data_IF_272566332789
#
_entry.id   IF_272566332789
#
_cell.length_a   1.000
_cell.length_b   1.000
_cell.length_c   1.000
_cell.angle_alpha   90.00
_cell.angle_beta   90.00
_cell.angle_gamma   90.00
#
_symmetry.space_group_name_H-M   'P 1'
#
loop_
_entity.id
_entity.type
_entity.pdbx_description
1 polymer ?
#
# COMPACT_ATOMS: atom_id res chain seq x y z
N UNK A 1 -19.20 70.06 22.35
CA UNK A 1 -19.06 70.51 24.02
C UNK A 1 -19.49 69.00 24.15
N UNK A 2 -17.87 68.74 25.64
CA UNK A 2 -18.87 67.82 26.37
C UNK A 2 -19.23 66.43 26.62
N UNK A 3 -18.03 65.94 27.00
CA UNK A 3 -17.58 64.53 27.96
C UNK A 3 -18.72 63.90 28.67
N UNK A 4 -19.06 62.64 28.89
CA UNK A 4 -18.46 62.01 29.67
C UNK A 4 -18.46 60.36 29.78
N UNK A 5 -17.50 59.77 30.14
CA UNK A 5 -17.43 58.47 30.45
C UNK A 5 -17.81 57.73 31.71
N UNK A 6 -17.98 56.79 32.37
CA UNK A 6 -17.84 55.75 33.02
C UNK A 6 -18.82 54.23 33.34
N UNK A 7 -18.93 53.82 32.59
CA UNK A 7 -18.99 52.22 33.30
C UNK A 7 -19.72 51.51 34.28
N UNK A 8 -20.03 49.96 34.62
CA UNK A 8 -19.66 48.75 34.21
C UNK A 8 -20.55 47.77 34.57
N UNK A 9 -20.44 47.08 34.21
CA UNK A 9 -21.40 45.23 34.44
C UNK A 9 -21.86 44.95 33.95
N UNK A 10 -21.60 43.72 32.73
CA UNK A 10 -21.42 42.56 32.94
C UNK A 10 -22.59 41.91 32.71
N UNK A 11 -22.61 40.89 31.83
CA UNK A 11 -23.15 39.37 30.89
C UNK A 11 -22.40 38.96 29.89
N UNK A 12 -21.60 37.97 29.75
CA UNK A 12 -20.89 37.81 28.44
C UNK A 12 -21.82 36.51 28.65
N UNK A 13 -22.74 36.77 26.90
CA UNK A 13 -23.38 35.33 26.53
C UNK A 13 -22.41 35.15 25.25
N UNK A 14 -21.52 34.33 24.85
CA UNK A 14 -20.48 34.02 24.14
C UNK A 14 -21.74 32.25 23.42
N UNK A 15 -22.23 32.30 22.22
CA UNK A 15 -22.62 31.55 21.34
C UNK A 15 -21.80 31.56 19.87
N UNK A 16 -21.11 30.80 20.11
CA UNK A 16 -19.86 30.26 18.69
C UNK A 16 -20.52 29.04 18.38
N UNK A 17 -21.89 30.04 17.50
CA UNK A 17 -21.80 28.40 16.26
C UNK A 17 -20.69 28.08 15.46
N UNK A 18 -19.84 26.91 16.45
CA UNK A 18 -19.19 26.46 15.39
C UNK A 18 -19.99 25.38 15.35
N UNK A 19 -20.52 25.31 14.03
CA UNK A 19 -21.09 24.67 13.32
C UNK A 19 -20.26 23.48 12.24
N UNK A 20 -19.75 22.65 12.77
CA UNK A 20 -18.60 21.49 12.64
C UNK A 20 -18.82 20.90 10.97
N UNK A 21 -18.10 22.09 10.01
CA UNK A 21 -18.42 21.38 8.87
C UNK A 21 -17.47 20.13 8.74
N UNK A 22 -18.15 18.96 9.33
CA UNK A 22 -16.86 17.56 8.75
C UNK A 22 -16.77 17.74 7.22
N UNK A 23 -15.82 17.90 6.72
CA UNK A 23 -14.97 17.88 5.39
C UNK A 23 -15.02 16.64 5.35
N UNK A 24 -15.56 15.69 4.98
CA UNK A 24 -15.47 13.90 4.22
C UNK A 24 -14.54 14.38 3.01
N UNK A 25 -13.51 14.33 3.28
CA UNK A 25 -12.18 14.72 1.99
C UNK A 25 -12.81 13.13 1.21
N UNK A 26 -13.73 13.38 0.05
CA UNK A 26 -13.48 13.13 -0.98
C UNK A 26 -12.39 12.58 -1.89
N UNK A 27 -11.86 11.67 -1.51
CA UNK A 27 -10.53 10.70 -2.37
C UNK A 27 -11.10 11.71 -3.86
N UNK A 28 -10.02 12.36 -4.58
CA UNK A 28 -9.65 12.98 -5.98
C UNK A 28 -9.61 11.84 -6.56
N UNK A 29 -10.24 11.36 -7.66
CA UNK A 29 -10.59 10.65 -8.78
C UNK A 29 -10.67 11.54 -9.88
N UNK A 30 -9.57 11.30 -10.53
CA UNK A 30 -9.54 12.36 -11.98
C UNK A 30 -11.22 11.97 -12.32
N UNK A 31 -11.09 13.26 -12.90
CA UNK A 31 -12.88 13.90 -13.01
C UNK A 31 -12.91 13.24 -14.57
N UNK A 32 -13.54 11.82 -14.66
CA UNK A 32 -14.00 11.14 -16.10
C UNK A 32 -14.38 9.76 -15.98
N UNK A 33 -13.64 8.93 -15.43
CA UNK A 33 -14.54 7.73 -15.75
C UNK A 33 -15.28 7.36 -14.80
N UNK A 34 -16.39 7.27 -15.61
CA UNK A 34 -17.38 6.20 -14.36
C UNK A 34 -17.40 5.44 -13.60
N UNK A 35 -17.40 5.12 -12.44
CA UNK A 35 -16.90 3.89 -11.88
C UNK A 35 -18.57 3.02 -11.93
N UNK A 36 -17.77 2.21 -12.31
CA UNK A 36 -18.38 0.88 -12.72
C UNK A 36 -18.66 0.32 -11.99
N UNK A 37 -20.17 -0.17 -11.19
CA UNK A 37 -20.29 -1.31 -10.45
C UNK A 37 -20.25 -2.80 -10.41
N UNK A 38 -19.44 -3.30 -9.84
CA UNK A 38 -19.09 -4.44 -9.38
C UNK A 38 -20.35 -5.71 -10.12
N UNK A 39 -21.30 -5.36 -9.98
CA UNK A 39 -23.01 -5.85 -10.60
C UNK A 39 -22.78 -5.89 -11.86
N UNK A 40 -22.36 -4.56 -12.51
CA UNK A 40 -22.76 -4.22 -14.23
C UNK A 40 -21.50 -4.85 -14.67
N UNK A 41 -20.46 -5.33 -13.62
CA UNK A 41 -19.25 -6.23 -14.83
C UNK A 41 -19.33 -7.62 -14.59
N UNK A 42 -19.60 -7.90 -13.31
CA UNK A 42 -19.48 -9.50 -13.13
C UNK A 42 -21.22 -9.96 -13.10
N UNK A 43 -21.07 -11.46 -13.22
CA UNK A 43 -22.28 -12.53 -12.70
C UNK A 43 -22.78 -12.49 -11.93
N UNK A 44 -23.72 -13.20 -11.76
CA UNK A 44 -24.29 -13.61 -10.34
C UNK A 44 -23.76 -13.18 -8.72
N UNK A 45 -23.26 -11.82 -8.99
CA UNK A 45 -23.02 -11.74 -7.81
C UNK A 45 -24.27 -10.92 -6.89
N UNK A 46 -24.80 -11.97 -6.05
CA UNK A 46 -25.57 -11.81 -4.74
C UNK A 46 -25.10 -10.63 -3.54
N UNK A 47 -23.96 -10.77 -3.63
CA UNK A 47 -23.48 -9.94 -2.77
C UNK A 47 -22.24 -8.97 -3.40
N UNK A 48 -21.68 -7.59 -2.56
CA UNK A 48 -20.64 -6.84 -3.16
C UNK A 48 -21.31 -6.32 -4.29
N UNK A 49 -22.46 -6.05 -4.78
CA UNK A 49 -22.46 -5.54 -6.14
C UNK A 49 -22.63 -4.50 -6.34
N UNK A 50 -22.77 -3.66 -5.01
CA UNK A 50 -22.74 -1.76 -5.26
C UNK A 50 -21.18 -1.09 -4.87
N UNK A 51 -20.35 -2.19 -4.91
CA UNK A 51 -18.80 -1.00 -4.78
C UNK A 51 -17.97 -1.46 -6.55
N UNK A 52 -16.85 -0.62 -6.17
CA UNK A 52 -16.40 -0.58 -7.06
C UNK A 52 -15.90 -2.21 -8.14
N UNK A 53 -15.42 -2.33 -9.47
CA UNK A 53 -15.81 -3.17 -9.88
C UNK A 53 -14.11 -3.69 -9.68
N UNK A 54 -13.60 -2.82 -9.69
CA UNK A 54 -11.74 -3.09 -9.66
C UNK A 54 -11.57 -3.47 -8.19
N UNK A 55 -12.54 -3.64 -7.23
CA UNK A 55 -12.12 -4.37 -5.75
C UNK A 55 -12.23 -5.53 -5.70
N UNK A 56 -13.05 -6.22 -6.24
CA UNK A 56 -13.29 -7.30 -6.32
C UNK A 56 -12.45 -8.67 -6.09
N UNK A 57 -11.42 -8.34 -7.11
CA UNK A 57 -10.34 -9.79 -6.85
C UNK A 57 -9.57 -8.92 -5.62
N UNK A 58 -9.15 -7.58 -4.94
CA UNK A 58 -8.70 -7.26 -3.51
C UNK A 58 -9.38 -7.86 -2.44
N UNK A 59 -11.06 -7.84 -2.45
CA UNK A 59 -11.75 -8.35 -1.54
C UNK A 59 -11.33 -10.22 -1.40
N UNK A 60 -11.58 -11.21 -2.56
CA UNK A 60 -11.29 -11.91 -2.82
C UNK A 60 -9.95 -12.40 -2.27
N UNK A 61 -8.65 -11.73 -2.64
CA UNK A 61 -7.22 -11.70 -2.15
C UNK A 61 -7.27 -11.59 -0.15
N UNK A 62 -8.39 -10.59 0.60
CA UNK A 62 -8.75 -10.24 1.58
C UNK A 62 -9.43 -11.46 2.24
N UNK A 63 -10.47 -12.28 1.48
CA UNK A 63 -10.79 -13.71 2.02
C UNK A 63 -10.23 -14.65 2.29
N UNK A 64 -9.41 -14.86 1.12
CA UNK A 64 -7.80 -16.15 0.57
C UNK A 64 -7.02 -15.92 1.72
N UNK A 65 -6.48 -15.42 1.98
CA UNK A 65 -5.54 -14.50 3.48
C UNK A 65 -6.27 -14.65 4.80
N UNK A 66 -7.54 -14.44 4.85
CA UNK A 66 -8.04 -14.20 6.34
C UNK A 66 -8.66 -15.61 6.38
N UNK A 67 -8.44 -16.35 5.21
CA UNK A 67 -9.30 -17.92 5.39
C UNK A 67 -8.22 -19.11 5.63
N UNK A 68 -7.34 -18.67 5.16
CA UNK A 68 -6.18 -19.36 4.35
C UNK A 68 -6.58 -20.29 3.52
N UNK A 69 -7.31 -19.91 2.40
CA UNK A 69 -8.03 -20.93 1.24
C UNK A 69 -7.06 -19.89 0.11
N UNK A 70 -7.70 -20.99 -1.18
CA UNK A 70 -7.51 -20.29 -2.64
C UNK A 70 -8.83 -20.20 -3.40
N UNK A 71 -8.74 -19.84 -4.45
CA UNK A 71 -9.80 -19.34 -5.11
C UNK A 71 -10.71 -20.53 -5.28
N UNK A 72 -9.90 -22.04 -5.71
CA UNK A 72 -11.07 -22.88 -6.13
C UNK A 72 -11.50 -23.80 -4.53
N UNK A 73 -11.24 -22.82 -2.90
CA UNK A 73 -12.20 -23.32 -2.49
C UNK A 73 -13.82 -22.67 -2.22
N UNK A 74 -14.23 -21.61 -2.71
CA UNK A 74 -15.24 -21.34 -3.11
C UNK A 74 -15.65 -21.11 -4.39
N UNK A 75 -14.79 -20.97 -5.44
CA UNK A 75 -15.45 -21.05 -6.82
C UNK A 75 -14.87 -22.25 -7.31
N UNK A 76 -15.45 -22.60 -8.73
CA UNK A 76 -15.30 -23.15 -9.73
C UNK A 76 -14.32 -22.32 -10.66
N UNK A 77 -13.16 -22.75 -10.98
CA UNK A 77 -12.39 -21.80 -11.50
C UNK A 77 -12.15 -21.64 -13.38
N UNK A 78 -13.21 -22.55 -13.69
CA UNK A 78 -13.56 -22.53 -14.89
C UNK A 78 -14.98 -21.35 -15.05
N UNK A 79 -15.59 -21.09 -14.51
CA UNK A 79 -16.76 -20.03 -14.26
C UNK A 79 -17.17 -19.58 -12.40
N UNK A 80 -16.43 -18.70 -12.44
CA UNK A 80 -17.02 -17.75 -10.80
C UNK A 80 -18.25 -17.19 -10.60
N UNK A 81 -19.03 -17.27 -11.30
CA UNK A 81 -20.43 -16.82 -10.93
C UNK A 81 -21.01 -18.01 -10.85
N UNK A 82 -21.07 -19.48 -11.36
CA UNK A 82 -21.37 -20.30 -10.83
C UNK A 82 -21.43 -20.78 -9.40
N UNK A 83 -23.01 -21.03 -9.19
CA UNK A 83 -23.70 -21.46 -7.51
C UNK A 83 -23.35 -23.01 -7.44
N UNK A 84 -23.05 -24.25 -5.93
CA UNK A 84 -23.30 -25.08 -5.97
C UNK A 84 -21.96 -25.68 -5.23
N UNK A 85 -21.28 -24.70 -4.76
CA UNK A 85 -20.26 -24.61 -3.15
C UNK A 85 -21.19 -24.30 -2.43
N UNK A 86 -21.20 -24.64 -0.91
CA UNK A 86 -21.61 -24.60 -0.05
C UNK A 86 -20.48 -23.22 0.59
N UNK A 87 -19.11 -23.65 0.49
CA UNK A 87 -18.55 -22.46 0.60
C UNK A 87 -18.89 -20.92 0.90
N UNK A 88 -19.25 -20.92 -0.87
CA UNK A 88 -19.53 -19.82 -1.25
C UNK A 88 -20.90 -19.12 -0.59
N UNK A 89 -21.77 -19.93 -0.73
CA UNK A 89 -23.30 -19.49 0.46
C UNK A 89 -23.31 -19.03 1.37
N UNK A 90 -21.60 -19.84 2.16
CA UNK A 90 -21.57 -19.35 3.57
C UNK A 90 -20.95 -18.08 3.43
N UNK A 91 -20.35 -17.87 2.90
CA UNK A 91 -19.22 -16.43 2.26
C UNK A 91 -20.10 -15.31 2.71
N UNK A 92 -21.01 -15.64 1.82
CA UNK A 92 -22.28 -15.07 1.46
C UNK A 92 -23.04 -14.10 2.65
N UNK A 93 -23.32 -15.31 3.58
CA UNK A 93 -23.98 -15.05 4.87
C UNK A 93 -22.94 -14.20 5.80
N UNK A 94 -21.82 -14.64 5.79
CA UNK A 94 -20.51 -13.96 6.45
C UNK A 94 -20.03 -12.59 6.21
N UNK A 95 -20.14 -12.42 4.67
CA UNK A 95 -20.81 -10.97 4.48
C UNK A 95 -21.22 -10.25 4.56
N UNK A 96 -22.50 -10.24 4.85
CA UNK A 96 -23.77 -9.87 5.45
C UNK A 96 -23.82 -9.32 6.93
N UNK A 97 -23.30 -10.36 7.68
CA UNK A 97 -23.03 -10.47 9.15
C UNK A 97 -21.92 -9.59 9.45
N UNK A 98 -20.65 -9.31 8.86
CA UNK A 98 -19.96 -8.28 8.83
C UNK A 98 -19.76 -7.04 8.69
N UNK A 99 -21.15 -7.08 7.62
CA UNK A 99 -21.74 -5.29 7.15
C UNK A 99 -22.35 -4.91 8.17
N UNK A 100 -23.25 -5.86 8.53
CA UNK A 100 -24.02 -5.62 9.35
C UNK A 100 -23.73 -4.96 11.49
N UNK A 101 -22.55 -6.11 11.44
CA UNK A 101 -22.05 -5.54 12.76
C UNK A 101 -21.00 -4.14 12.84
N UNK A 102 -20.66 -3.90 11.91
CA UNK A 102 -19.69 -2.93 11.22
C UNK A 102 -20.70 -1.28 11.06
N UNK A 103 -22.03 -1.84 10.46
CA UNK A 103 -23.30 -0.72 10.26
C UNK A 103 -23.37 -0.71 12.23
N UNK A 104 -23.92 -1.66 12.77
CA UNK A 104 -25.22 -1.53 14.05
C UNK A 104 -24.18 -1.10 14.99
N UNK A 105 -22.72 -1.24 15.09
CA UNK A 105 -21.63 -1.17 16.30
C UNK A 105 -20.74 -0.26 15.90
N UNK A 106 -20.64 -0.23 14.90
CA UNK A 106 -19.25 0.63 15.11
C UNK A 106 -19.75 1.79 13.92
N UNK A 107 -20.84 2.30 13.42
CA UNK A 107 -20.98 3.61 12.79
C UNK A 107 -20.91 3.46 11.17
N UNK A 108 -20.83 2.27 10.94
CA UNK A 108 -20.24 2.10 9.83
C UNK A 108 -18.90 1.98 9.27
N UNK A 109 -17.78 2.37 10.05
CA UNK A 109 -16.80 1.97 10.41
C UNK A 109 -16.10 0.10 10.08
N UNK A 110 -15.29 0.39 9.49
CA UNK A 110 -14.84 -1.03 8.82
C UNK A 110 -14.09 -0.94 10.45
N UNK A 111 -14.20 -2.01 11.67
CA UNK A 111 -13.62 -2.44 12.74
C UNK A 111 -13.16 -3.94 12.66
N UNK A 112 -14.59 -4.68 12.22
CA UNK A 112 -14.93 -6.58 11.99
C UNK A 112 -14.81 -6.78 10.56
N UNK A 113 -13.91 -7.61 10.21
CA UNK A 113 -13.71 -8.07 9.22
C UNK A 113 -13.53 -9.63 9.40
N UNK A 114 -13.28 -10.37 7.98
CA UNK A 114 -13.01 -11.73 7.55
C UNK A 114 -12.04 -11.88 9.00
N UNK A 115 -10.67 -11.23 8.73
CA UNK A 115 -9.58 -11.48 9.57
C UNK A 115 -9.79 -11.05 11.47
N UNK A 116 -10.42 -10.61 11.70
CA UNK A 116 -10.38 -10.46 13.07
C UNK A 116 -11.03 -11.86 13.57
N UNK A 117 -12.19 -12.52 12.62
CA UNK A 117 -12.42 -13.82 12.90
C UNK A 117 -11.61 -14.87 13.40
N UNK A 118 -11.65 -15.11 11.73
CA UNK A 118 -10.83 -15.97 11.38
C UNK A 118 -9.42 -16.16 11.37
N UNK A 119 -8.46 -15.11 11.20
CA UNK A 119 -7.29 -14.55 11.81
C UNK A 119 -5.95 -15.77 11.17
N UNK A 120 -6.11 -16.18 9.65
CA UNK A 120 -5.19 -17.06 9.28
C UNK A 120 -6.13 -18.99 9.12
N UNK A 121 -7.24 -18.49 9.86
CA UNK A 121 -7.80 -20.07 10.09
C UNK A 121 -8.73 -20.36 9.32
N UNK A 122 -9.59 -21.39 8.77
CA UNK A 122 -10.15 -21.70 7.42
C UNK A 122 -12.05 -21.55 8.36
N UNK A 123 -11.95 -21.69 9.90
CA UNK A 123 -12.72 -21.46 10.64
C UNK A 123 -12.27 -21.33 11.54
N UNK A 124 -13.00 -20.01 12.34
CA UNK A 124 -12.62 -19.07 13.26
C UNK A 124 -12.46 -20.43 14.79
N UNK A 125 -12.27 -19.67 15.39
CA UNK A 125 -12.01 -20.80 16.60
C UNK A 125 -12.68 -19.76 17.86
N UNK A 126 -13.81 -20.75 18.25
CA UNK A 126 -14.50 -20.02 18.97
C UNK A 126 -14.30 -20.48 20.42
N UNK A 127 -12.94 -21.02 20.85
CA UNK A 127 -12.27 -21.54 22.39
C UNK A 127 -10.86 -21.22 22.39
N UNK A 128 -10.59 -21.09 23.17
CA UNK A 128 -9.07 -20.28 23.40
C UNK A 128 -8.34 -21.90 23.22
N UNK A 129 -7.23 -21.20 23.25
CA UNK A 129 -6.34 -22.89 23.00
C UNK A 129 -5.66 -23.63 24.20
N UNK A 130 -5.46 -24.59 24.94
CA UNK A 130 -5.87 -25.11 26.37
C UNK A 130 -4.21 -25.32 26.27
N UNK A 131 -2.98 -25.07 24.96
CA UNK A 131 -1.68 -24.72 25.43
C UNK A 131 -1.13 -23.20 26.48
N UNK A 132 -1.25 -23.20 27.16
CA UNK A 132 -0.89 -22.47 27.56
C UNK A 132 0.01 -21.07 27.15
N UNK A 133 -1.09 -20.19 26.37
CA UNK A 133 0.10 -18.88 26.16
C UNK A 133 1.04 -18.49 27.34
N UNK A 134 1.88 -18.66 26.84
CA UNK A 134 3.14 -17.73 28.02
C UNK A 134 2.68 -16.40 27.90
N UNK A 135 2.06 -16.04 28.95
CA UNK A 135 1.50 -14.69 28.91
C UNK A 135 2.74 -13.99 28.69
N UNK A 136 3.06 -13.19 27.51
CA UNK A 136 4.02 -11.89 27.14
C UNK A 136 4.02 -11.26 28.01
N UNK A 137 4.48 -11.30 29.40
CA UNK A 137 4.63 -10.34 30.30
C UNK A 137 3.29 -9.96 31.07
N UNK A 138 3.51 -10.12 32.70
CA UNK A 138 2.91 -9.07 33.56
C UNK A 138 3.42 -7.98 32.66
N UNK A 139 1.93 -6.81 32.42
CA UNK A 139 1.68 -5.38 32.36
C UNK A 139 3.16 -4.83 32.56
N UNK A 140 4.41 -4.99 31.79
CA UNK A 140 5.42 -4.15 32.49
C UNK A 140 5.00 -2.32 32.44
N UNK A 141 5.77 -1.79 32.98
CA UNK A 141 5.64 -0.28 33.17
C UNK A 141 5.44 -0.62 31.76
N UNK A 142 4.73 0.68 30.90
CA UNK A 142 4.10 1.41 29.66
C UNK A 142 5.84 1.93 29.18
N UNK A 143 6.22 1.38 28.38
CA UNK A 143 7.51 2.14 27.87
C UNK A 143 7.69 3.37 27.77
N UNK A 144 8.33 4.19 28.42
CA UNK A 144 8.31 5.53 28.23
C UNK A 144 8.22 6.13 26.78
N UNK A 145 7.58 6.94 26.87
CA UNK A 145 7.88 7.79 25.54
C UNK A 145 9.00 8.44 25.37
N UNK A 146 9.75 8.23 23.92
CA UNK A 146 10.93 8.89 23.48
C UNK A 146 11.36 10.23 24.47
N UNK A 147 12.27 10.16 25.08
CA UNK A 147 12.71 11.60 26.13
C UNK A 147 12.75 12.57 24.26
N UNK A 148 13.25 12.05 23.77
CA UNK A 148 13.43 12.85 22.03
C UNK A 148 12.45 12.63 21.20
N UNK A 149 12.01 12.95 20.58
CA UNK A 149 11.17 12.55 19.27
C UNK A 149 11.77 13.02 18.37
N UNK A 150 12.59 12.15 17.32
CA UNK A 150 13.01 12.52 15.90
C UNK A 150 12.27 13.43 15.39
N UNK A 151 12.62 13.96 14.82
CA UNK A 151 12.06 15.32 13.29
C UNK A 151 12.05 14.58 12.35
N UNK A 152 11.02 14.01 12.07
CA UNK A 152 10.83 14.00 10.31
C UNK A 152 12.05 14.12 9.20
N UNK A 153 12.34 15.28 8.81
CA UNK A 153 12.59 16.05 8.18
C UNK A 153 14.40 15.45 8.79
N UNK A 154 15.16 14.98 9.85
CA UNK A 154 16.36 14.36 10.02
C UNK A 154 16.30 12.93 9.45
N UNK A 155 15.29 12.76 10.09
CA UNK A 155 15.11 10.99 9.53
C UNK A 155 15.56 10.91 7.78
N UNK A 156 14.80 11.61 7.33
CA UNK A 156 14.76 11.50 5.75
C UNK A 156 16.23 12.48 5.41
N UNK A 157 16.48 13.45 5.86
CA UNK A 157 17.99 14.04 5.69
C UNK A 157 19.04 12.87 6.30
N UNK A 158 18.82 11.92 6.88
CA UNK A 158 20.10 10.73 7.61
C UNK A 158 19.53 9.42 6.47
N UNK A 159 18.58 9.63 5.97
CA UNK A 159 18.24 8.73 4.83
C UNK A 159 19.04 8.91 3.83
N UNK A 160 18.82 10.35 3.15
CA UNK A 160 19.00 10.84 2.07
C UNK A 160 21.10 10.60 1.85
N UNK A 161 21.68 11.16 2.90
CA UNK A 161 22.89 10.93 3.57
C UNK A 161 23.70 9.73 2.75
N UNK A 162 22.58 8.36 3.52
CA UNK A 162 23.21 7.45 3.84
C UNK A 162 22.97 6.47 2.44
N UNK A 163 21.75 6.98 1.54
CA UNK A 163 21.90 6.38 -0.04
C UNK A 163 22.96 7.17 -1.22
N UNK A 164 23.59 8.34 -0.48
CA UNK A 164 24.73 8.61 -1.37
C UNK A 164 24.57 10.09 -1.46
N UNK A 165 23.50 10.92 -0.94
CA UNK A 165 23.07 12.50 -0.96
C UNK A 165 22.33 12.78 -2.09
N UNK A 166 22.92 13.97 -2.78
CA UNK A 166 22.23 14.98 -3.56
C UNK A 166 22.93 14.25 -5.08
N UNK A 167 23.33 12.80 -5.39
CA UNK A 167 23.98 12.26 -6.76
C UNK A 167 22.49 11.63 -6.80
N UNK A 168 22.15 12.76 -8.19
CA UNK A 168 21.30 12.29 -9.17
C UNK A 168 21.57 11.00 -10.22
N UNK A 169 20.86 10.28 -10.58
CA UNK A 169 20.71 9.35 -11.24
C UNK A 169 19.94 9.53 -12.57
N UNK A 170 20.24 10.29 -13.75
CA UNK A 170 19.21 10.54 -14.43
C UNK A 170 18.46 9.53 -15.41
N UNK A 171 19.10 8.64 -15.58
CA UNK A 171 18.74 7.34 -16.35
C UNK A 171 19.52 6.03 -15.72
N UNK A 172 19.08 4.83 -15.91
CA UNK A 172 19.16 3.55 -15.56
C UNK A 172 18.89 2.20 -16.12
N UNK A 173 19.69 1.51 -16.54
CA UNK A 173 18.87 0.37 -16.65
C UNK A 173 19.22 -0.87 -15.98
N UNK A 174 18.22 -1.40 -15.28
CA UNK A 174 18.19 -2.45 -14.44
C UNK A 174 18.15 -3.71 -14.82
N UNK A 175 18.61 -4.75 -14.48
CA UNK A 175 18.66 -6.46 -14.44
C UNK A 175 18.25 -6.66 -13.08
N UNK A 176 17.26 -7.64 -13.19
CA UNK A 176 16.72 -8.03 -12.07
C UNK A 176 16.00 -9.14 -12.26
N UNK A 177 16.09 -10.13 -10.94
CA UNK A 177 14.98 -11.59 -11.10
C UNK A 177 13.79 -11.71 -10.06
N UNK A 178 12.54 -11.25 -10.52
CA UNK A 178 11.73 -11.94 -9.91
C UNK A 178 12.08 -13.19 -9.20
N UNK A 179 11.93 -13.32 -7.88
CA UNK A 179 11.42 -14.99 -7.19
C UNK A 179 10.32 -15.17 -6.46
N UNK A 180 9.58 -15.50 -7.01
CA UNK A 180 8.26 -16.33 -6.03
C UNK A 180 8.37 -17.11 -5.00
N UNK A 181 7.49 -17.34 -3.81
CA UNK A 181 7.37 -17.65 -2.52
C UNK A 181 8.35 -19.30 -1.82
N UNK A 182 8.02 -19.67 -3.36
CA UNK A 182 8.24 -21.59 -3.42
C UNK A 182 10.17 -21.36 -3.34
N UNK A 183 10.62 -20.13 -3.67
CA UNK A 183 12.12 -19.54 -3.78
C UNK A 183 12.87 -20.22 -5.17
N UNK A 184 12.39 -21.08 -6.24
CA UNK A 184 12.15 -21.62 -7.33
C UNK A 184 12.09 -21.32 -8.71
N UNK A 185 10.42 -21.08 -8.42
CA UNK A 185 10.40 -20.11 -9.77
C UNK A 185 10.75 -18.77 -9.86
N UNK A 186 11.28 -18.16 -10.85
CA UNK A 186 12.29 -17.16 -11.30
C UNK A 186 11.76 -16.38 -12.74
N UNK A 187 11.55 -15.21 -12.63
CA UNK A 187 11.08 -14.60 -13.86
C UNK A 187 12.35 -13.50 -13.99
N UNK A 188 12.77 -13.13 -15.02
CA UNK A 188 13.80 -12.21 -15.38
C UNK A 188 13.29 -10.75 -15.43
N UNK A 189 13.38 -9.54 -14.82
CA UNK A 189 13.11 -8.23 -15.04
C UNK A 189 13.86 -7.22 -15.70
N UNK A 190 13.64 -6.43 -16.27
CA UNK A 190 14.26 -5.10 -16.75
C UNK A 190 13.53 -3.65 -16.29
N UNK A 191 14.24 -3.22 -15.60
CA UNK A 191 13.85 -2.04 -15.18
C UNK A 191 14.42 -0.86 -16.09
N UNK A 192 13.78 0.02 -16.88
CA UNK A 192 14.83 1.15 -17.56
C UNK A 192 13.59 2.13 -16.64
N UNK A 193 14.49 3.27 -16.64
CA UNK A 193 14.53 5.02 -15.94
C UNK A 193 15.05 5.84 -16.45
N UNK A 194 14.28 7.08 -17.14
CA UNK A 194 14.68 7.95 -17.11
C UNK A 194 13.90 9.22 -16.79
N UNK A 195 14.48 9.98 -15.84
CA UNK A 195 13.90 11.47 -15.51
C UNK A 195 13.01 11.38 -15.16
N UNK A 196 12.23 10.01 -14.05
CA UNK A 196 11.65 10.30 -13.35
C UNK A 196 10.47 9.29 -14.10
N UNK A 197 10.38 9.16 -15.51
CA UNK A 197 10.21 7.69 -15.48
C UNK A 197 10.21 6.24 -15.58
N UNK A 198 9.60 5.57 -15.63
CA UNK A 198 9.90 4.02 -15.17
C UNK A 198 9.25 2.64 -16.21
N UNK A 199 9.74 2.01 -16.42
CA UNK A 199 9.18 0.53 -17.04
C UNK A 199 9.92 -0.16 -16.72
N UNK A 200 8.72 -1.23 -16.18
CA UNK A 200 9.43 -2.75 -16.11
C UNK A 200 8.86 -3.53 -16.53
N UNK A 201 9.72 -4.51 -17.35
CA UNK A 201 9.12 -5.87 -18.11
C UNK A 201 9.87 -6.93 -17.23
N UNK A 202 8.48 -7.72 -17.00
CA UNK A 202 8.78 -9.10 -16.45
C UNK A 202 8.88 -10.45 -17.48
N UNK A 203 9.15 -11.10 -17.76
CA UNK A 203 9.27 -12.03 -18.56
C UNK A 203 8.63 -14.01 -17.92
N UNK A 204 7.30 -13.83 -18.49
CA UNK A 204 6.67 -14.80 -17.65
C UNK A 204 7.21 -16.15 -18.74
N UNK A 205 8.39 -16.67 -18.86
CA UNK A 205 8.66 -18.06 -20.26
C UNK A 205 8.20 -17.28 -21.35
N UNK A 206 7.29 -17.93 -22.23
CA UNK A 206 7.10 -16.46 -23.79
C UNK A 206 6.25 -15.61 -23.29
N UNK A 207 5.70 -15.22 -23.25
CA UNK A 207 5.16 -14.27 -22.41
C UNK A 207 5.91 -12.89 -21.86
N UNK A 208 4.99 -11.98 -21.68
CA UNK A 208 5.68 -10.41 -20.92
C UNK A 208 4.63 -10.03 -20.01
N UNK A 209 4.94 -8.79 -19.09
CA UNK A 209 4.08 -7.83 -18.80
C UNK A 209 5.07 -6.71 -18.48
N UNK A 210 4.32 -5.66 -19.20
CA UNK A 210 4.93 -4.18 -18.39
C UNK A 210 4.08 -3.23 -17.53
N UNK A 211 4.74 -2.98 -16.76
CA UNK A 211 4.21 -1.84 -15.88
C UNK A 211 5.02 -0.38 -15.88
N UNK A 212 4.20 0.56 -16.81
CA UNK A 212 5.06 1.53 -17.19
C UNK A 212 4.74 3.07 -16.45
N UNK A 213 5.31 3.72 -15.84
CA UNK A 213 4.88 5.32 -15.41
C UNK A 213 5.91 6.12 -16.51
N UNK A 214 4.88 6.80 -17.42
CA UNK A 214 5.69 7.68 -18.32
C UNK A 214 5.46 9.22 -17.73
N UNK A 215 5.75 9.48 -16.48
CA UNK A 215 6.16 10.86 -16.02
C UNK A 215 4.51 11.53 -15.33
N UNK A 216 3.25 10.88 -15.99
CA UNK A 216 2.33 11.69 -15.92
C UNK A 216 0.96 10.42 -16.06
N UNK A 217 1.14 9.25 -16.37
CA UNK A 217 -0.29 8.14 -16.48
C UNK A 217 0.70 6.59 -15.55
N UNK A 218 0.21 5.48 -15.42
CA UNK A 218 0.66 4.85 -15.53
C UNK A 218 -0.30 3.73 -16.51
N UNK A 219 0.36 2.85 -17.24
CA UNK A 219 -0.16 1.50 -17.82
C UNK A 219 0.39 0.11 -17.49
N UNK A 220 -0.09 -0.77 -17.89
CA UNK A 220 -0.05 -2.30 -17.90
C UNK A 220 -0.58 -2.54 -18.70
N UNK A 221 0.77 -3.73 -19.29
CA UNK A 221 0.00 -4.49 -21.11
C UNK A 221 1.06 -5.59 -21.10
N UNK A 222 0.90 -6.27 -22.71
CA UNK A 222 1.66 -7.35 -22.50
C UNK A 222 1.65 -7.42 -24.21
N UNK A 223 2.20 -8.65 -25.23
CA UNK A 223 1.71 -8.48 -26.41
C UNK A 223 0.19 -8.60 -26.52
N UNK A 224 -0.61 -9.18 -26.01
CA UNK A 224 -2.37 -9.61 -26.25
C UNK A 224 -2.94 -7.84 -25.82
N UNK A 225 -2.14 -7.17 -25.22
CA UNK A 225 -2.97 -5.73 -25.33
C UNK A 225 -3.00 -5.44 -23.91
N UNK A 226 -3.58 -4.03 -23.41
CA UNK A 226 -3.88 -3.31 -22.31
C UNK A 226 -4.26 -4.39 -21.29
N UNK A 227 -4.28 -3.89 -20.20
CA UNK A 227 -4.20 -4.68 -18.85
C UNK A 227 -4.44 -3.55 -18.11
N UNK A 228 -6.40 -3.87 -18.02
CA UNK A 228 -6.77 -2.53 -16.94
C UNK A 228 -5.69 -2.71 -15.78
N UNK A 229 -5.47 -1.15 -15.50
CA UNK A 229 -5.59 -1.02 -13.53
C UNK A 229 -6.08 -0.89 -12.73
N UNK A 230 -5.88 -1.67 -11.67
CA UNK A 230 -6.66 -1.68 -10.45
C UNK A 230 -6.67 -0.27 -9.84
N UNK A 231 -7.17 0.20 -8.81
CA UNK A 231 -7.12 1.72 -8.09
C UNK A 231 -6.45 2.17 -7.50
N UNK A 232 -5.42 1.25 -7.22
CA UNK A 232 -4.18 1.54 -6.82
C UNK A 232 -2.98 1.04 -7.59
N UNK A 233 -2.81 0.19 -8.23
CA UNK A 233 -1.76 -0.41 -9.36
C UNK A 233 -1.13 0.82 -9.85
N UNK A 234 -2.07 2.08 -10.20
CA UNK A 234 -1.57 3.45 -10.79
C UNK A 234 -0.63 3.84 -10.04
N UNK A 235 -1.08 4.34 -8.52
CA UNK A 235 -0.19 4.82 -7.51
C UNK A 235 1.06 3.53 -7.13
N UNK A 236 1.02 2.49 -6.67
CA UNK A 236 2.25 1.37 -6.52
C UNK A 236 3.29 2.00 -7.70
N UNK A 237 2.78 2.05 -9.28
CA UNK A 237 3.81 1.47 -10.22
C UNK A 237 4.76 3.34 -10.19
N UNK A 238 3.61 4.40 -9.78
CA UNK A 238 4.62 5.49 -9.91
C UNK A 238 5.49 5.54 -9.18
N UNK A 239 4.66 4.94 -7.48
CA UNK A 239 5.46 5.10 -6.80
C UNK A 239 7.36 4.09 -6.48
N UNK A 240 6.92 3.24 -7.68
CA UNK A 240 8.29 2.59 -7.74
C UNK A 240 9.16 3.12 -8.50
N UNK A 241 8.71 3.95 -9.51
CA UNK A 241 9.23 4.27 -10.49
C UNK A 241 10.05 6.09 -9.83
N UNK A 242 9.54 6.76 -8.77
CA UNK A 242 9.80 7.90 -7.69
C UNK A 242 10.43 7.36 -6.78
N UNK A 243 10.58 6.51 -6.33
CA UNK A 243 11.25 5.61 -5.19
C UNK A 243 12.53 4.75 -5.58
N UNK A 244 12.47 4.61 -7.09
CA UNK A 244 13.65 3.83 -7.44
C UNK A 244 15.19 4.55 -6.84
N UNK A 245 15.27 5.36 -7.38
CA UNK A 245 16.45 6.16 -6.90
C UNK A 245 16.10 6.80 -5.43
N UNK A 246 16.70 6.95 -4.19
CA UNK A 246 15.72 7.03 -2.72
C UNK A 246 16.21 8.20 -2.08
N UNK A 247 16.72 9.28 -3.38
CA UNK A 247 16.76 10.81 -3.29
C UNK A 247 16.19 11.78 -3.47
N UNK A 248 14.68 11.32 -4.68
CA UNK A 248 13.36 11.74 -4.64
C UNK A 248 12.73 11.80 -3.31
N UNK A 249 13.06 10.57 -2.43
CA UNK A 249 11.64 11.15 -1.17
C UNK A 249 11.18 11.90 -0.62
N UNK A 250 12.11 12.68 -0.68
CA UNK A 250 11.74 13.81 0.47
C UNK A 250 10.55 15.10 -0.49
N UNK A 251 11.10 14.93 -2.16
CA UNK A 251 9.91 15.21 -2.72
C UNK A 251 8.92 14.73 -3.20
N UNK A 252 8.46 13.26 -2.84
CA UNK A 252 7.65 12.46 -3.01
C UNK A 252 6.30 13.19 -2.08
N UNK A 253 6.64 13.43 -0.80
CA UNK A 253 5.54 13.62 0.40
C UNK A 253 5.36 15.10 0.79
N UNK A 254 4.16 15.69 0.52
CA UNK A 254 3.60 16.61 1.28
C UNK A 254 3.73 16.55 2.53
N UNK A 255 3.80 15.47 3.62
CA UNK A 255 3.83 15.61 4.83
C UNK A 255 4.33 14.37 5.11
N UNK A 256 5.22 14.86 6.44
CA UNK A 256 5.77 13.53 6.74
C UNK A 256 6.10 13.52 8.38
N UNK A 257 5.77 12.99 9.33
CA UNK A 257 5.39 13.01 10.88
C UNK A 257 5.91 11.33 11.32
N UNK A 258 6.82 12.00 12.32
CA UNK A 258 7.52 10.70 13.36
C UNK A 258 6.12 9.93 14.00
N UNK A 259 5.93 8.74 14.34
CA UNK A 259 4.69 8.31 14.97
C UNK A 259 5.03 7.56 16.02
N UNK A 260 6.00 6.65 16.11
CA UNK A 260 7.08 5.80 17.18
C UNK A 260 8.03 5.02 16.34
N UNK A 261 8.93 4.53 17.55
CA UNK A 261 9.64 3.28 16.76
C UNK A 261 9.14 2.19 16.84
N UNK A 262 9.63 0.82 16.03
CA UNK A 262 9.32 -0.21 16.06
C UNK A 262 10.49 -0.84 16.08
N UNK A 263 10.44 -2.59 16.16
CA UNK A 263 11.27 -3.82 16.23
C UNK A 263 10.95 -4.20 14.48
N UNK A 264 11.65 -4.01 13.48
CA UNK A 264 11.41 -5.01 12.19
C UNK A 264 12.89 -5.98 12.19
N UNK A 265 12.48 -6.85 11.77
CA UNK A 265 13.83 -8.30 11.47
C UNK A 265 15.00 -7.86 12.45
N UNK A 266 14.45 -8.02 13.43
CA UNK A 266 15.83 -7.44 14.95
C UNK A 266 16.18 -6.15 14.52
N UNK A 267 15.88 -5.17 13.95
CA UNK A 267 16.37 -3.56 13.73
C UNK A 267 15.27 -2.68 14.42
N UNK A 268 15.83 -1.77 15.16
CA UNK A 268 15.25 -0.62 15.37
C UNK A 268 15.07 -0.05 14.17
N UNK A 269 13.68 0.41 13.96
CA UNK A 269 13.14 0.77 13.07
C UNK A 269 12.12 2.21 13.56
N UNK A 270 12.73 3.48 13.18
CA UNK A 270 11.79 5.00 12.71
C UNK A 270 10.34 5.25 12.13
N UNK A 271 9.56 4.77 12.46
CA UNK A 271 8.18 4.79 11.65
C UNK A 271 7.60 6.48 11.47
N UNK A 272 7.90 6.60 10.35
CA UNK A 272 6.82 8.34 9.24
C UNK A 272 5.70 7.43 8.82
N UNK A 273 5.04 8.61 9.25
CA UNK A 273 3.49 8.48 8.57
C UNK A 273 3.87 9.43 7.69
N UNK A 274 3.69 8.85 6.31
CA UNK A 274 4.10 10.17 5.07
C UNK A 274 2.50 10.14 4.15
N UNK A 275 2.19 11.65 3.85
CA UNK A 275 1.23 11.59 3.11
C UNK A 275 1.58 12.24 1.71
N UNK A 276 1.15 11.48 0.70
CA UNK A 276 1.71 12.12 -0.89
C UNK A 276 0.76 13.38 -1.16
N UNK A 277 0.98 13.92 -2.07
CA UNK A 277 0.18 15.12 -2.97
C UNK A 277 -1.09 14.85 -2.65
N UNK A 278 -1.44 13.79 -2.89
CA UNK A 278 -2.89 13.11 -3.37
C UNK A 278 -3.89 12.94 -2.38
N UNK A 279 -2.80 12.79 -1.62
CA UNK A 279 -3.53 12.35 0.24
C UNK A 279 -3.77 11.44 0.68
N UNK A 280 -2.76 10.57 -0.55
CA UNK A 280 -2.47 9.03 0.01
C UNK A 280 -1.56 8.79 1.68
N UNK A 281 -1.85 8.48 2.45
CA UNK A 281 -1.32 7.79 3.62
C UNK A 281 -0.11 6.60 3.15
N UNK A 282 0.67 6.67 3.41
CA UNK A 282 1.88 5.48 3.84
C UNK A 282 2.36 4.98 4.84
N UNK A 283 3.21 4.19 5.43
CA UNK A 283 4.09 4.40 6.27
C UNK A 283 5.36 4.16 6.06
N UNK A 284 6.57 4.66 6.84
CA UNK A 284 7.88 4.34 5.44
C UNK A 284 8.92 4.18 7.36
N UNK A 285 9.47 3.45 7.58
CA UNK A 285 10.40 2.79 8.57
C UNK A 285 11.77 2.65 8.29
N UNK A 286 12.41 3.65 8.32
CA UNK A 286 13.75 3.78 8.88
C UNK A 286 14.48 3.01 9.46
N UNK A 287 15.81 1.93 9.33
CA UNK A 287 16.26 1.59 9.97
C UNK A 287 17.26 2.82 10.71
N UNK A 288 17.03 2.99 12.24
CA UNK A 288 17.60 3.92 13.52
C UNK A 288 19.00 4.10 13.48
N UNK A 289 19.75 2.94 13.08
CA UNK A 289 21.12 2.57 13.12
C UNK A 289 21.76 3.35 11.66
N UNK A 290 21.57 2.64 10.76
CA UNK A 290 22.17 3.15 8.97
C UNK A 290 21.33 4.36 8.47
N UNK A 291 20.29 4.58 9.23
CA UNK A 291 19.35 5.94 8.36
C UNK A 291 18.91 4.63 7.28
N UNK A 292 18.85 3.96 6.78
CA UNK A 292 18.26 3.22 5.55
C UNK A 292 16.43 2.84 5.61
N UNK A 293 15.94 3.42 4.35
CA UNK A 293 14.31 2.62 4.64
C UNK A 293 14.27 1.11 4.21
N UNK A 294 13.68 0.80 5.23
CA UNK A 294 13.91 -0.72 5.66
C UNK A 294 12.60 -1.33 4.97
N UNK A 295 11.03 -0.55 4.98
CA UNK A 295 10.08 -1.04 4.78
C UNK A 295 9.20 0.12 4.64
N UNK A 296 8.28 0.16 3.22
CA UNK A 296 7.36 0.77 3.26
C UNK A 296 5.91 0.31 3.29
N UNK A 297 4.72 0.53 4.04
CA UNK A 297 3.61 0.02 3.87
C UNK A 297 2.48 0.91 3.04
N UNK A 298 1.46 0.69 2.10
CA UNK A 298 0.52 1.42 1.67
C UNK A 298 -0.59 0.58 2.07
N UNK A 299 -1.71 1.52 2.14
CA UNK A 299 -3.17 0.61 2.67
C UNK A 299 -3.98 1.64 1.69
N UNK A 300 -4.75 0.68 0.37
CA UNK A 300 -5.56 1.12 -0.02
C UNK A 300 -7.08 0.63 0.72
N UNK A 301 -8.06 1.27 1.31
CA UNK A 301 -9.11 1.30 1.46
C UNK A 301 -10.05 0.27 0.61
N UNK A 302 -10.66 -1.20 0.89
CA UNK A 302 -12.09 -1.34 0.78
C UNK A 302 -12.95 -1.79 1.33
N UNK A 303 -14.36 -2.25 0.82
CA UNK A 303 -15.45 -2.37 1.60
C UNK A 303 -15.39 -3.14 2.70
N UNK A 304 -14.58 -4.31 2.64
CA UNK A 304 -14.00 -5.27 3.71
C UNK A 304 -12.51 -5.13 4.27
N UNK A 305 -12.00 -3.79 4.56
CA UNK A 305 -10.61 -3.27 5.45
C UNK A 305 -10.21 -3.06 3.97
N UNK A 306 -8.47 -2.74 5.24
CA UNK A 306 -7.45 -1.91 4.18
C UNK A 306 -6.80 -3.01 3.47
N UNK A 307 -6.80 -3.27 1.96
CA UNK A 307 -5.80 -3.94 1.25
C UNK A 307 -4.24 -3.00 1.23
N UNK A 308 -3.26 -4.45 2.31
CA UNK A 308 -2.00 -3.65 2.19
C UNK A 308 -1.17 -4.16 1.38
N UNK A 309 -0.42 -3.25 0.77
CA UNK A 309 0.66 -3.34 0.15
C UNK A 309 2.25 -3.04 1.01
N UNK A 310 2.71 -3.94 1.28
CA UNK A 310 4.11 -3.79 2.08
C UNK A 310 5.56 -4.27 1.31
N UNK A 311 5.87 -3.16 1.15
CA UNK A 311 7.78 -3.57 0.83
C UNK A 311 8.42 -3.72 1.55
N UNK A 312 9.89 -4.67 1.74
CA UNK A 312 10.55 -4.24 2.39
C UNK A 312 11.70 -4.05 1.57
N UNK A 313 12.51 -3.65 1.87
CA UNK A 313 13.87 -3.25 1.87
C UNK A 313 15.23 -3.41 2.20
N UNK A 314 15.91 -4.23 1.58
CA UNK A 314 17.64 -4.97 2.27
C UNK A 314 18.92 -4.93 1.19
N UNK A 315 20.01 -5.39 1.90
CA UNK A 315 21.13 -5.38 1.02
C UNK A 315 21.24 -4.14 -0.01
N UNK A 316 21.52 -3.25 0.27
CA UNK A 316 21.59 -1.72 -0.09
C UNK A 316 23.08 -1.93 -0.60
N UNK A 317 23.49 -1.72 -2.05
CA UNK A 317 24.70 -1.22 -2.95
C UNK A 317 24.88 -0.24 -3.71
N UNK A 318 25.85 0.06 -4.23
CA UNK A 318 26.16 1.40 -4.50
C UNK A 318 26.13 1.32 -6.20
N UNK A 319 25.80 1.75 -6.50
CA UNK A 319 25.98 2.02 -8.43
C UNK A 319 26.12 3.41 -8.58
N UNK A 320 27.04 3.82 -9.38
CA UNK A 320 27.30 5.52 -10.14
C UNK A 320 27.31 6.00 -8.13
N UNK A 321 27.72 5.51 -7.16
CA UNK A 321 27.94 6.54 -5.90
C UNK A 321 26.34 6.69 -4.99
N UNK A 322 25.87 5.90 -5.91
CA UNK A 322 23.73 6.10 -5.12
C UNK A 322 24.10 4.30 -4.54
N UNK A 323 23.41 4.22 -3.52
CA UNK A 323 22.75 2.77 -2.67
C UNK A 323 21.61 2.80 -3.43
N UNK A 324 21.14 1.39 -3.54
CA UNK A 324 19.62 1.19 -4.09
C UNK A 324 20.10 -0.50 -3.27
N UNK A 325 18.72 -0.78 -2.92
CA UNK A 325 18.11 -2.00 -1.96
C UNK A 325 18.54 -2.83 -3.42
N UNK A 326 19.12 -4.16 -3.42
CA UNK A 326 19.63 -5.16 -4.50
C UNK A 326 18.34 -6.20 -3.89
N UNK A 327 17.54 -6.42 -2.55
CA UNK A 327 16.85 -7.22 -2.47
C UNK A 327 15.27 -6.44 -2.04
N UNK A 328 14.41 -6.69 -2.77
CA UNK A 328 13.19 -6.19 -2.37
C UNK A 328 11.92 -7.05 -2.31
N UNK A 329 11.13 -7.04 -1.11
CA UNK A 329 10.45 -8.06 -0.98
C UNK A 329 9.08 -7.35 -1.24
N UNK A 330 8.11 -7.60 -1.61
CA UNK A 330 6.75 -7.39 -2.00
C UNK A 330 6.05 -8.39 -1.59
N UNK A 331 4.59 -8.15 -0.54
CA UNK A 331 3.86 -8.63 0.37
C UNK A 331 2.63 -7.86 0.29
N UNK A 332 1.37 -8.63 -0.17
CA UNK A 332 -0.35 -7.99 -0.07
C UNK A 332 -0.87 -9.09 0.06
N UNK A 333 -2.37 -9.24 0.53
CA UNK A 333 -3.07 -10.24 0.70
C UNK A 333 -2.87 -11.52 -0.28
N UNK A 334 -2.67 -12.41 0.02
CA UNK A 334 -2.65 -14.04 -1.18
C UNK A 334 -1.46 -13.96 -2.15
N UNK A 335 -0.42 -12.53 -1.89
CA UNK A 335 0.18 -12.49 -2.47
C UNK A 335 1.78 -11.93 -2.48
N UNK A 336 3.00 -12.79 -2.82
CA UNK A 336 3.91 -12.06 -2.40
C UNK A 336 5.41 -12.46 -3.59
N UNK A 337 6.44 -11.59 -3.69
CA UNK A 337 7.63 -12.32 -4.42
C UNK A 337 8.74 -10.76 -3.95
N UNK A 338 9.80 -11.85 -4.68
CA UNK A 338 11.35 -11.05 -4.09
C UNK A 338 12.15 -10.54 -5.38
N UNK A 339 12.32 -9.20 -5.52
CA UNK A 339 13.14 -8.56 -6.96
C UNK A 339 14.59 -8.53 -6.14
N UNK A 340 15.13 -9.63 -6.94
CA UNK A 340 16.93 -9.66 -6.63
C UNK A 340 17.42 -8.65 -8.07
N UNK A 341 18.07 -7.94 -7.67
CA UNK A 341 18.82 -7.01 -9.00
C UNK A 341 20.06 -7.36 -8.76
N UNK A 342 20.22 -7.95 -9.70
CA UNK A 342 22.16 -8.28 -9.85
C UNK A 342 22.93 -7.48 -10.96
N UNK A 343 22.32 -6.65 -11.62
CA UNK A 343 22.96 -5.87 -12.80
C UNK A 343 22.55 -4.34 -12.52
N UNK A 344 23.20 -3.12 -12.87
CA UNK A 344 22.53 -1.55 -12.11
C UNK A 344 23.77 -0.85 -13.16
N UNK A 345 23.11 -0.56 -14.59
CA UNK A 345 23.81 0.38 -15.50
C UNK A 345 23.22 1.77 -15.22
N UNK A 346 24.06 2.72 -14.72
CA UNK A 346 23.39 4.23 -14.38
C UNK A 346 24.06 4.95 -15.48
N UNK A 347 23.48 6.50 -15.71
CA UNK A 347 23.57 7.38 -16.49
C UNK A 347 23.83 6.76 -18.13
N UNK A 348 23.18 5.58 -18.57
CA UNK A 348 23.67 4.97 -19.70
C UNK A 348 22.37 5.37 -20.99
N UNK A 349 22.42 5.76 -22.10
CA UNK A 349 21.19 6.18 -23.11
C UNK A 349 20.07 5.14 -22.63
N UNK A 350 18.91 5.29 -22.56
CA UNK A 350 17.71 4.65 -22.42
C UNK A 350 16.86 5.89 -23.76
N UNK A 351 16.47 5.18 -24.57
CA UNK A 351 15.63 5.23 -25.56
C UNK A 351 13.89 6.19 -25.01
N UNK A 352 13.74 6.72 -25.62
CA UNK A 352 12.54 7.38 -25.17
C UNK A 352 11.44 6.53 -25.48
N UNK A 353 10.80 6.00 -26.27
CA UNK A 353 10.12 4.75 -26.81
C UNK A 353 10.07 3.67 -25.81
N UNK A 354 10.79 3.20 -24.95
CA UNK A 354 10.65 2.61 -23.93
C UNK A 354 9.45 3.03 -23.24
N UNK A 355 9.44 4.26 -22.96
CA UNK A 355 8.46 4.93 -22.18
C UNK A 355 7.04 5.46 -22.79
N UNK A 356 6.79 5.10 -23.83
CA UNK A 356 5.93 5.05 -25.01
C UNK A 356 4.31 4.70 -24.65
N UNK A 357 3.69 5.18 -24.15
CA UNK A 357 2.45 4.93 -24.02
C UNK A 357 2.05 3.72 -25.31
N UNK A 358 1.54 2.50 -24.80
CA UNK A 358 1.41 1.40 -26.16
C UNK A 358 -0.23 1.78 -26.94
N UNK A 359 0.34 1.82 -28.09
CA UNK A 359 -0.79 2.00 -28.75
C UNK A 359 -1.45 0.58 -29.50
N UNK A 360 -2.35 0.57 -29.43
CA UNK A 360 -3.56 -1.18 -29.46
C UNK A 360 -4.44 -0.58 -30.30
#
# INVERSE_FOLDING_TARGET
MKRRIKFAVLVIAIAIAVFGMTTSYSHAQKKGDQVVLAKDRFKNLKVLGDMPADQLGKVMNIFSASLNVNCSFCHYIDDFSKDGKEEKDTARKMIAMTFAINKDHFGGEIEVSCNTCHNGRMHPQSRPSLVPTEHSAGHGPRPAPPKTVPVAADVIAKFVAAVGGDKKIDSAVITATRVEPNGKTTEPETISYKGGKYNLKTVYGKEWVTDLWDGTAAAKFSAEGPHRLHSDEAEQIKREGQLLFPSAIGSVYSKLEYRFTNEIDGRKALVLSATTAEGIRESLSFDEETGLLVRRVAVTPTVLGGFVYQVDYSDYKAFGGVKIPTVVKYAMPNMAWTRKVTDVKVNVPVADDVFAMPKF
#
